data_IF_400347083378
#
_entry.id   IF_400347083378
#
_cell.length_a   1.000
_cell.length_b   1.000
_cell.length_c   1.000
_cell.angle_alpha   90.00
_cell.angle_beta   90.00
_cell.angle_gamma   90.00
#
_symmetry.space_group_name_H-M   'P 1'
#
loop_
_entity.id
_entity.type
_entity.pdbx_description
1 polymer ?
#
# COMPACT_ATOMS: atom_id res chain seq x y z
N UNK A 1 12.64 9.41 -2.01
CA UNK A 1 11.91 7.93 -1.62
C UNK A 1 10.70 8.23 -3.05
N UNK A 2 9.70 9.07 -3.08
CA UNK A 2 8.63 8.99 -4.26
C UNK A 2 8.95 9.48 -5.33
N UNK A 3 9.91 10.12 -5.51
CA UNK A 3 11.29 10.98 -6.78
C UNK A 3 11.23 9.53 -7.61
N UNK A 4 11.67 8.42 -6.80
CA UNK A 4 12.19 7.21 -7.65
C UNK A 4 10.97 6.33 -8.14
N UNK A 5 9.76 6.31 -7.20
CA UNK A 5 8.84 5.52 -7.40
C UNK A 5 8.13 6.27 -8.62
N UNK A 6 7.90 7.09 -9.24
CA UNK A 6 7.49 7.97 -10.22
C UNK A 6 8.25 7.93 -11.22
N UNK A 7 9.50 8.03 -11.26
CA UNK A 7 10.47 7.21 -12.31
C UNK A 7 10.40 6.24 -12.82
N UNK A 8 10.06 5.02 -11.75
CA UNK A 8 9.96 4.01 -12.06
C UNK A 8 8.48 3.50 -12.79
N UNK A 9 7.39 4.65 -12.21
CA UNK A 9 6.23 4.25 -12.91
C UNK A 9 6.50 4.69 -14.70
N UNK A 10 7.20 6.15 -14.94
CA UNK A 10 7.14 6.58 -15.93
C UNK A 10 8.14 5.59 -16.98
N UNK A 11 9.11 4.61 -16.22
CA UNK A 11 9.54 3.32 -17.41
C UNK A 11 8.75 2.42 -17.25
N UNK A 12 7.72 2.44 -16.27
CA UNK A 12 6.97 0.94 -16.82
C UNK A 12 5.96 1.30 -17.40
N UNK A 13 5.89 2.78 -17.71
CA UNK A 13 4.38 3.07 -18.52
C UNK A 13 4.95 3.11 -20.10
N UNK A 14 6.29 3.66 -19.76
CA UNK A 14 7.04 3.49 -21.24
C UNK A 14 7.28 2.41 -21.95
N UNK A 15 7.67 1.17 -20.98
CA UNK A 15 8.09 0.09 -21.34
C UNK A 15 6.50 -0.69 -22.01
N UNK A 16 5.69 -0.28 -21.13
CA UNK A 16 3.89 -0.83 -21.66
C UNK A 16 3.64 -0.07 -22.72
N UNK A 17 3.89 1.27 -23.36
CA UNK A 17 3.59 1.71 -25.01
C UNK A 17 4.59 0.97 -25.55
N UNK A 18 6.34 1.03 -25.27
CA UNK A 18 6.64 0.65 -26.33
C UNK A 18 6.65 -1.08 -26.86
N UNK A 19 5.40 -2.29 -26.24
CA UNK A 19 5.30 -3.16 -25.73
C UNK A 19 4.38 -2.90 -26.64
N UNK A 20 2.55 -1.74 -27.46
CA UNK A 20 2.00 -1.75 -27.66
C UNK A 20 2.27 -1.32 -29.16
N UNK A 21 3.12 -0.30 -29.20
CA UNK A 21 3.57 0.29 -30.85
C UNK A 21 4.60 -0.51 -31.51
N UNK A 22 4.66 -2.15 -31.33
CA UNK A 22 5.89 -3.36 -32.05
C UNK A 22 4.43 -3.47 -33.48
N UNK A 23 5.22 -3.40 -34.00
CA UNK A 23 4.24 -4.05 -35.35
C UNK A 23 3.93 -6.12 -35.71
N UNK A 24 3.37 -6.28 -35.94
CA UNK A 24 3.02 -7.64 -35.55
C UNK A 24 3.40 -8.36 -36.64
N UNK A 25 3.88 -9.52 -36.14
CA UNK A 25 3.34 -10.80 -37.18
C UNK A 25 1.97 -11.82 -35.96
N UNK A 26 1.14 -12.12 -36.46
CA UNK A 26 0.00 -12.67 -35.87
C UNK A 26 0.86 -13.61 -34.54
N UNK A 27 1.44 -13.93 -34.70
CA UNK A 27 2.31 -15.05 -33.41
C UNK A 27 2.53 -13.74 -32.19
N UNK A 28 2.86 -12.34 -32.71
CA UNK A 28 3.87 -11.44 -31.65
C UNK A 28 2.37 -11.06 -31.16
N UNK A 29 1.22 -10.81 -31.59
CA UNK A 29 -0.04 -9.84 -30.63
C UNK A 29 -0.38 -10.76 -29.92
N UNK A 30 -0.74 -11.73 -29.77
CA UNK A 30 -1.22 -12.89 -28.98
C UNK A 30 -0.54 -12.57 -27.93
N UNK A 31 0.72 -13.21 -27.76
CA UNK A 31 2.13 -13.43 -27.04
C UNK A 31 2.03 -11.83 -26.21
N UNK A 32 1.81 -10.55 -26.64
CA UNK A 32 1.97 -9.59 -26.51
C UNK A 32 0.69 -9.26 -25.58
N UNK A 33 -0.20 -9.61 -25.92
CA UNK A 33 -1.36 -9.49 -25.30
C UNK A 33 -1.89 -10.36 -24.06
N UNK A 34 -1.19 -11.49 -24.86
CA UNK A 34 -0.99 -12.27 -22.77
C UNK A 34 -0.02 -11.73 -21.56
N UNK A 35 1.23 -11.06 -22.40
CA UNK A 35 2.23 -9.98 -21.52
C UNK A 35 1.35 -8.99 -20.84
N UNK A 36 0.55 -8.08 -21.35
CA UNK A 36 -0.23 -7.12 -20.81
C UNK A 36 -1.01 -7.16 -19.92
N UNK A 37 -1.62 -8.65 -20.07
CA UNK A 37 -2.72 -9.11 -19.01
C UNK A 37 -1.90 -9.73 -17.70
N UNK A 38 -0.59 -9.84 -18.23
CA UNK A 38 0.12 -10.71 -16.88
C UNK A 38 0.91 -9.44 -15.70
N UNK A 39 1.20 -8.45 -16.55
CA UNK A 39 1.21 -7.09 -15.71
C UNK A 39 0.11 -6.75 -15.35
N UNK A 40 -0.70 -6.48 -15.67
CA UNK A 40 -2.41 -5.64 -15.06
C UNK A 40 -2.50 -6.43 -13.84
N UNK A 41 -2.70 -8.21 -13.95
CA UNK A 41 -2.59 -9.15 -12.90
C UNK A 41 -1.47 -8.84 -11.95
N UNK A 42 -0.49 -8.56 -11.92
CA UNK A 42 0.74 -7.89 -10.95
C UNK A 42 0.13 -7.31 -10.74
N UNK A 43 -0.03 -6.33 -11.11
CA UNK A 43 -0.80 -4.61 -10.38
C UNK A 43 -1.64 -4.64 -9.78
N UNK A 44 -2.48 -5.45 -9.94
CA UNK A 44 -3.85 -5.95 -8.99
C UNK A 44 -3.44 -6.66 -7.81
N UNK A 45 -2.68 -7.94 -7.87
CA UNK A 45 -2.38 -8.13 -6.83
C UNK A 45 -0.92 -7.68 -6.12
N UNK A 46 -0.29 -6.51 -6.26
CA UNK A 46 0.09 -5.58 -5.91
C UNK A 46 -0.58 -4.65 -4.43
N UNK A 47 -1.57 -4.02 -5.23
CA UNK A 47 -3.02 -3.49 -4.88
C UNK A 47 -3.64 -4.25 -3.81
N UNK A 48 -3.53 -5.04 -4.07
CA UNK A 48 -4.64 -6.40 -2.83
C UNK A 48 -3.47 -5.72 -1.86
N UNK A 49 -2.25 -6.63 -1.88
CA UNK A 49 -1.54 -6.46 -0.91
C UNK A 49 -1.17 -5.17 -0.31
N UNK A 50 -1.45 -3.90 -0.85
CA UNK A 50 -1.11 -3.10 -0.59
C UNK A 50 -2.76 -2.82 0.70
N UNK A 51 -3.41 -3.38 0.12
CA UNK A 51 -4.83 -2.70 1.02
C UNK A 51 -4.88 -3.90 2.18
N UNK A 52 -4.78 -4.94 1.98
CA UNK A 52 -4.06 -5.98 3.50
C UNK A 52 -3.48 -5.26 4.47
N UNK A 53 -1.89 -4.65 3.84
CA UNK A 53 -1.13 -4.12 4.84
C UNK A 53 -1.84 -2.82 5.25
N UNK A 54 -2.43 -1.90 5.71
CA UNK A 54 -3.44 -0.77 5.71
C UNK A 54 -4.06 -1.24 6.50
N UNK A 55 -4.78 -2.27 6.23
CA UNK A 55 -6.03 -2.75 7.38
C UNK A 55 -5.35 -3.31 8.08
N UNK A 56 -3.64 -4.03 8.10
CA UNK A 56 -3.34 -4.60 9.29
C UNK A 56 -2.42 -3.94 10.14
N UNK A 57 -2.03 -2.93 9.56
CA UNK A 57 -1.24 -1.24 10.43
C UNK A 57 -2.78 -0.80 11.21
N UNK A 58 -3.87 -0.65 10.88
CA UNK A 58 -5.02 -0.14 11.54
C UNK A 58 -5.88 -0.89 12.48
N UNK A 59 -5.80 -2.22 11.75
CA UNK A 59 -6.09 -3.06 13.35
C UNK A 59 -4.53 -3.06 14.42
N UNK A 60 -3.43 -2.70 14.31
CA UNK A 60 -2.19 -2.41 14.44
C UNK A 60 -2.60 -1.62 15.72
N UNK A 61 -2.75 -0.57 15.00
CA UNK A 61 -3.24 1.19 15.85
C UNK A 61 -4.30 1.12 16.70
N UNK A 62 -5.11 0.45 16.52
CA UNK A 62 -6.21 0.67 17.39
C UNK A 62 -6.30 -0.37 18.48
N UNK A 63 -5.00 -1.60 18.51
CA UNK A 63 -4.47 -2.34 19.73
C UNK A 63 -3.66 -1.67 20.92
N UNK A 64 -2.70 -0.74 19.96
CA UNK A 64 -1.89 -0.02 20.26
C UNK A 64 -2.76 1.15 21.28
N UNK A 65 -3.95 2.04 20.87
CA UNK A 65 -4.79 2.80 21.47
C UNK A 65 -5.32 1.69 22.67
N UNK A 66 -6.22 0.72 22.66
CA UNK A 66 -6.58 0.19 23.73
C UNK A 66 -5.68 -0.19 24.54
N UNK A 67 -4.19 -0.30 24.18
CA UNK A 67 -3.29 -0.48 25.46
C UNK A 67 -2.94 0.51 26.51
N UNK A 68 -2.79 1.92 25.54
CA UNK A 68 -2.34 3.05 25.65
C UNK A 68 -3.82 3.26 27.22
N UNK A 69 -4.97 3.15 26.42
CA UNK A 69 -5.86 3.26 27.42
C UNK A 69 -5.73 2.58 29.11
N UNK A 70 -5.46 0.86 28.57
CA UNK A 70 -4.85 0.03 30.11
C UNK A 70 -4.02 0.83 30.77
N UNK A 71 -3.01 0.76 29.67
CA UNK A 71 -1.19 1.69 30.65
C UNK A 71 -2.05 2.84 31.58
N UNK A 72 -3.25 3.59 31.14
CA UNK A 72 -3.26 5.16 31.61
C UNK A 72 -4.00 5.15 32.99
N UNK A 73 -4.91 4.00 32.97
CA UNK A 73 -5.90 3.46 33.23
C UNK A 73 -5.12 2.95 34.93
N UNK A 74 -4.12 2.00 34.31
CA UNK A 74 -3.30 1.61 35.54
C UNK A 74 -2.38 2.38 36.33
N UNK A 75 -2.13 2.93 35.44
CA UNK A 75 -1.33 4.17 35.80
C UNK A 75 -1.80 5.07 37.39
N UNK A 76 -3.14 5.13 36.80
CA UNK A 76 -3.80 5.55 38.06
C UNK A 76 -4.23 5.09 38.86
N UNK A 77 -4.47 4.22 38.92
CA UNK A 77 -4.98 3.13 39.98
C UNK A 77 -3.92 3.03 41.02
N UNK A 78 -2.44 2.95 40.24
CA UNK A 78 -1.40 2.82 40.97
C UNK A 78 -0.86 4.37 41.81
N UNK A 79 -1.12 5.01 41.24
CA UNK A 79 -1.02 6.71 42.01
C UNK A 79 -1.74 6.70 43.27
N UNK A 80 -3.04 6.08 43.38
CA UNK A 80 -4.03 6.23 44.19
C UNK A 80 -3.86 5.44 45.59
N UNK A 81 -2.99 4.59 45.58
CA UNK A 81 -2.55 3.12 46.29
C UNK A 81 -0.75 3.84 46.57
N UNK A 82 -0.11 4.90 46.33
CA UNK A 82 0.98 5.53 46.45
C UNK A 82 1.87 4.35 45.89
N UNK A 83 1.87 3.57 45.22
CA UNK A 83 2.60 2.44 44.26
C UNK A 83 3.43 2.90 43.01
N UNK A 84 4.80 3.49 43.50
CA UNK A 84 5.49 4.19 42.08
C UNK A 84 5.81 3.45 41.29
N UNK A 85 6.06 2.12 41.84
CA UNK A 85 7.31 1.20 41.12
C UNK A 85 5.97 0.84 39.78
N UNK A 86 4.90 0.31 39.87
CA UNK A 86 4.08 0.03 39.01
C UNK A 86 3.28 1.27 38.03
N UNK A 87 3.21 2.69 39.08
CA UNK A 87 3.24 3.58 37.95
C UNK A 87 4.13 3.84 37.37
N UNK A 88 5.47 4.15 37.27
CA UNK A 88 6.38 4.04 36.79
C UNK A 88 6.76 2.95 35.49
N UNK A 89 6.58 2.10 35.66
CA UNK A 89 6.17 0.81 34.67
C UNK A 89 5.42 0.82 33.74
N UNK A 90 4.09 1.41 34.19
CA UNK A 90 2.39 2.21 33.34
C UNK A 90 2.96 3.25 32.25
N UNK A 91 4.07 4.21 32.95
CA UNK A 91 4.55 4.75 32.53
C UNK A 91 4.82 4.63 31.06
N UNK A 92 6.28 4.01 31.15
CA UNK A 92 6.95 3.43 30.25
C UNK A 92 6.57 2.58 29.08
N UNK A 93 5.07 2.09 29.41
CA UNK A 93 4.39 1.04 28.73
C UNK A 93 3.90 2.15 27.66
N UNK A 94 3.07 3.02 28.58
CA UNK A 94 2.25 4.20 27.89
C UNK A 94 3.17 5.05 26.73
N UNK A 95 4.30 5.20 26.82
CA UNK A 95 5.28 5.93 25.79
C UNK A 95 5.71 4.80 24.53
N UNK A 96 5.83 3.80 25.15
CA UNK A 96 5.87 2.64 24.04
C UNK A 96 4.85 2.66 23.28
N UNK A 97 3.50 2.25 23.75
CA UNK A 97 2.22 1.84 22.94
C UNK A 97 1.97 3.07 22.13
N UNK A 98 2.04 4.29 23.03
CA UNK A 98 1.93 6.12 21.50
C UNK A 98 2.85 5.67 21.17
N UNK A 99 4.14 5.61 20.95
CA UNK A 99 5.37 5.57 20.16
C UNK A 99 4.76 4.73 18.83
N UNK A 100 4.43 3.17 19.11
CA UNK A 100 3.81 2.34 18.51
C UNK A 100 2.71 2.48 17.35
N UNK A 101 1.83 3.30 17.96
CA UNK A 101 0.55 3.55 17.34
C UNK A 101 1.08 4.85 15.89
N UNK A 102 1.78 6.67 16.64
CA UNK A 102 2.22 6.76 15.81
C UNK A 102 2.67 6.35 14.33
N UNK A 103 4.05 5.27 14.77
CA UNK A 103 4.94 4.76 13.44
C UNK A 103 3.15 4.08 12.95
N UNK A 104 2.57 2.86 12.97
CA UNK A 104 1.59 2.60 12.65
C UNK A 104 0.95 3.46 11.42
N UNK A 105 0.42 4.89 11.97
CA UNK A 105 -0.45 5.64 11.82
C UNK A 105 0.74 6.43 10.44
N UNK A 106 1.65 6.60 10.66
CA UNK A 106 2.59 7.05 9.32
C UNK A 106 2.62 5.57 8.40
N UNK A 107 2.78 4.66 8.63
CA UNK A 107 2.84 3.59 8.04
C UNK A 107 1.58 3.60 6.71
N UNK A 108 0.07 3.37 7.61
CA UNK A 108 -0.68 3.73 6.70
C UNK A 108 -1.14 4.83 5.34
N UNK A 109 -0.76 6.07 6.28
CA UNK A 109 -0.72 6.95 5.51
C UNK A 109 0.27 7.04 4.18
N UNK A 110 1.46 6.38 4.38
CA UNK A 110 2.71 6.35 3.19
C UNK A 110 2.04 5.30 2.38
N UNK A 111 1.47 3.81 3.03
CA UNK A 111 0.70 2.56 1.90
C UNK A 111 -0.69 3.61 1.44
N UNK A 112 -1.03 4.71 2.10
CA UNK A 112 -2.27 5.05 1.18
C UNK A 112 -2.38 5.66 -0.23
N UNK A 113 -0.92 6.81 0.25
CA UNK A 113 -0.39 7.53 -0.86
C UNK A 113 -0.47 6.57 -2.19
N UNK A 114 1.07 5.42 -1.41
CA UNK A 114 1.33 4.37 -2.87
C UNK A 114 0.15 3.54 -3.28
N UNK A 115 -0.93 3.18 -2.94
CA UNK A 115 -1.70 2.54 -3.33
C UNK A 115 -3.04 3.56 -4.26
N UNK A 116 -2.97 4.91 -3.56
CA UNK A 116 -3.64 5.79 -4.75
C UNK A 116 -2.81 6.40 -6.05
N UNK A 117 -1.58 5.98 -5.77
CA UNK A 117 -1.02 5.93 -7.08
C UNK A 117 -0.89 4.57 -7.96
N UNK A 118 -0.99 3.68 -7.47
CA UNK A 118 -0.77 2.32 -8.03
C UNK A 118 -2.31 2.02 -8.43
N UNK A 119 -2.90 2.70 -7.85
CA UNK A 119 -4.57 2.31 -8.60
C UNK A 119 -4.41 3.45 -10.15
N UNK A 120 -4.18 4.22 -9.68
CA UNK A 120 -4.25 5.26 -11.29
C UNK A 120 -3.18 4.48 -12.00
N UNK A 121 -2.22 3.65 -11.65
CA UNK A 121 -1.37 3.56 -13.06
C UNK A 121 -2.10 2.17 -13.38
N UNK A 122 -3.03 0.90 -12.68
CA UNK A 122 -3.54 0.13 -13.08
C UNK A 122 -4.78 0.70 -13.82
N UNK A 123 -5.71 1.77 -13.95
CA UNK A 123 -6.26 2.52 -14.68
C UNK A 123 -5.72 2.73 -15.72
N UNK A 124 -4.73 3.58 -15.98
CA UNK A 124 -4.00 3.95 -17.15
C UNK A 124 -3.89 2.53 -18.06
N UNK A 125 -3.12 2.09 -17.71
CA UNK A 125 -2.73 0.10 -18.38
C UNK A 125 -4.09 -0.34 -18.66
N UNK A 126 -5.37 -0.64 -17.83
CA UNK A 126 -6.35 -1.22 -18.50
C UNK A 126 -7.08 -0.13 -19.81
N UNK A 127 -6.71 1.00 -19.68
CA UNK A 127 -7.32 2.18 -21.08
C UNK A 127 -6.58 1.85 -21.92
N UNK A 128 -5.08 1.74 -22.05
CA UNK A 128 -4.62 1.77 -22.94
C UNK A 128 -4.17 -0.38 -23.61
N UNK A 129 -4.75 -0.83 -22.64
CA UNK A 129 -4.73 -1.97 -22.53
C UNK A 129 -6.38 -2.46 -23.63
N UNK A 130 -7.32 -1.54 -23.72
CA UNK A 130 -8.79 -1.57 -23.91
C UNK A 130 -8.59 -1.05 -25.53
N UNK A 131 -7.70 0.18 -25.53
CA UNK A 131 -7.59 1.19 -27.09
C UNK A 131 -6.96 -0.07 -27.87
N UNK A 132 -5.86 -0.92 -27.74
CA UNK A 132 -4.93 -2.04 -28.16
C UNK A 132 -6.25 -2.62 -28.92
N UNK A 133 -6.70 -3.43 -28.14
CA UNK A 133 -8.04 -5.02 -28.29
C UNK A 133 -8.79 -4.01 -29.40
N UNK A 134 -9.04 -2.80 -29.45
CA UNK A 134 -10.25 -2.29 -30.27
C UNK A 134 -9.31 -1.79 -31.48
N UNK A 135 -8.50 -1.74 -31.97
CA UNK A 135 -7.44 -1.42 -32.66
C UNK A 135 -7.01 -2.45 -33.66
N UNK A 136 -7.19 -3.64 -32.70
CA UNK A 136 -7.37 -5.08 -33.31
C UNK A 136 -7.79 -5.52 -33.81
N UNK A 137 -9.26 -5.00 -33.96
CA UNK A 137 -10.97 -5.22 -34.34
C UNK A 137 -11.08 -4.40 -35.75
N UNK A 138 -10.61 -3.58 -36.30
CA UNK A 138 -10.95 -2.32 -37.34
C UNK A 138 -10.20 -2.62 -38.52
N UNK A 139 -9.16 -3.33 -38.02
CA UNK A 139 -8.76 -4.25 -39.42
C UNK A 139 -8.18 -5.33 -39.60
#
# INVERSE_FOLDING_TARGET
>A
MFKNLRASWLEAVENFKYELEQDSTLDSSQAQTEKMQSKIREAENLINRLRMEIEHCSTQTEKEIEEISKCKRRKQLALDIDDKETATIAQEYLLRHTRNSEIFQQKILALQNELTMREEQLLFMLGMFKEAKLGETET
#
